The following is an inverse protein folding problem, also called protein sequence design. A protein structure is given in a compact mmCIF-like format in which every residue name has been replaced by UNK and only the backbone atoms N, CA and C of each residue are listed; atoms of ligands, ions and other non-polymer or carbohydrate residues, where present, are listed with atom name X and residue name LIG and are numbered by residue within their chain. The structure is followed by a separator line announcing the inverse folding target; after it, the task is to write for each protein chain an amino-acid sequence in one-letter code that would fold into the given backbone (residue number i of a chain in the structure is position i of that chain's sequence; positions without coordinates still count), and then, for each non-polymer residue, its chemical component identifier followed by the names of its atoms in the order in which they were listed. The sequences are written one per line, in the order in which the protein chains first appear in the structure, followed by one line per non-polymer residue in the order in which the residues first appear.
data_IF_362354350240
#
_entry.id   IF_362354350240
#
_cell.length_a   1.000
_cell.length_b   1.000
_cell.length_c   1.000
_cell.angle_alpha   90.00
_cell.angle_beta   90.00
_cell.angle_gamma   90.00
#
_symmetry.space_group_name_H-M   'P 1'
#
loop_
_entity.id
_entity.type
_entity.pdbx_description
1 polymer ?
#
# COMPACT_ATOMS: atom_id res chain seq x y z
N UNK A 1 1.72 19.41 -14.27
CA UNK A 1 1.27 17.63 -13.70
C UNK A 1 2.37 17.40 -12.58
N UNK A 2 1.68 17.79 -11.30
CA UNK A 2 2.59 17.82 -10.55
C UNK A 2 2.81 16.04 -9.53
N UNK A 3 1.81 15.00 -9.82
CA UNK A 3 1.51 13.63 -9.74
C UNK A 3 2.04 13.37 -11.00
N UNK A 4 2.76 12.08 -11.08
CA UNK A 4 3.01 10.79 -12.30
C UNK A 4 3.26 9.66 -11.77
N UNK A 5 2.17 8.31 -12.60
CA UNK A 5 2.80 7.12 -12.31
C UNK A 5 4.08 6.27 -12.11
N UNK A 6 4.64 5.91 -11.58
CA UNK A 6 6.07 5.45 -12.06
C UNK A 6 5.36 4.04 -12.21
N UNK A 7 4.82 3.25 -13.39
CA UNK A 7 4.86 1.78 -13.54
C UNK A 7 6.10 0.88 -13.31
N UNK A 8 6.19 0.49 -12.39
CA UNK A 8 7.28 -0.64 -12.05
C UNK A 8 6.98 -1.95 -12.66
N UNK A 9 8.50 -2.33 -13.52
CA UNK A 9 8.24 -4.01 -14.19
C UNK A 9 7.93 -5.18 -13.27
N UNK A 10 8.22 -6.10 -13.42
CA UNK A 10 8.17 -7.13 -12.31
C UNK A 10 9.34 -7.51 -11.52
N UNK A 11 10.02 -7.45 -12.66
CA UNK A 11 11.60 -8.06 -12.31
C UNK A 11 12.21 -7.18 -11.21
N UNK A 12 11.99 -5.77 -11.13
CA UNK A 12 12.11 -4.55 -10.43
C UNK A 12 11.40 -4.67 -9.36
N UNK A 13 9.93 -4.66 -9.25
CA UNK A 13 9.06 -4.90 -8.52
C UNK A 13 9.11 -6.37 -7.48
N UNK A 14 9.55 -6.94 -8.07
CA UNK A 14 9.78 -8.51 -7.18
C UNK A 14 11.14 -7.92 -5.95
N UNK A 15 12.26 -7.31 -6.24
CA UNK A 15 13.39 -6.75 -5.30
C UNK A 15 12.65 -5.91 -4.62
N UNK A 16 11.63 -4.91 -4.90
CA UNK A 16 11.02 -4.03 -3.98
C UNK A 16 10.24 -4.80 -2.91
N UNK A 17 9.39 -5.36 -3.06
CA UNK A 17 8.38 -5.96 -2.49
C UNK A 17 8.93 -6.98 -1.56
N UNK A 18 9.90 -8.02 -1.85
CA UNK A 18 10.40 -8.54 -0.99
C UNK A 18 11.64 -8.16 -0.40
N UNK A 19 11.61 -7.00 0.23
CA UNK A 19 12.67 -6.11 0.56
C UNK A 19 12.14 -5.69 1.80
N UNK A 20 13.44 -6.63 3.00
CA UNK A 20 13.19 -6.62 3.92
C UNK A 20 13.02 -4.95 4.97
N UNK A 21 12.42 -4.39 5.18
CA UNK A 21 12.11 -3.34 5.99
C UNK A 21 10.60 -3.38 6.70
N UNK A 22 11.42 -2.53 7.78
CA UNK A 22 10.35 -2.46 9.09
C UNK A 22 8.82 -2.87 9.10
N UNK A 23 8.30 -3.06 8.02
CA UNK A 23 6.94 -3.67 7.95
C UNK A 23 7.35 -5.25 7.67
N UNK A 24 8.20 -5.92 7.22
CA UNK A 24 8.84 -7.64 7.35
C UNK A 24 8.96 -7.86 8.19
N UNK A 25 9.86 -7.07 9.05
CA UNK A 25 10.90 -7.41 10.16
C UNK A 25 10.27 -7.39 11.60
N UNK A 26 9.14 -6.69 11.59
CA UNK A 26 8.11 -6.62 12.86
C UNK A 26 7.16 -7.24 12.67
N UNK A 27 7.13 -8.42 11.47
CA UNK A 27 6.02 -9.79 12.03
C UNK A 27 6.19 -10.94 12.62
N UNK A 28 4.75 -10.96 13.44
CA UNK A 28 4.87 -12.27 14.19
C UNK A 28 4.42 -13.84 13.15
N UNK A 29 4.76 -14.62 13.93
CA UNK A 29 4.64 -16.08 13.09
C UNK A 29 3.31 -16.21 12.79
N UNK A 30 2.34 -15.40 13.24
CA UNK A 30 0.76 -15.47 13.04
C UNK A 30 0.65 -14.80 11.66
N UNK A 31 1.08 -13.67 11.57
CA UNK A 31 1.35 -12.65 10.58
C UNK A 31 1.98 -13.72 9.44
N UNK A 32 3.08 -13.65 9.28
CA UNK A 32 3.92 -15.15 8.16
C UNK A 32 2.80 -16.32 8.00
N UNK A 33 2.13 -16.69 8.60
CA UNK A 33 1.39 -17.81 8.63
C UNK A 33 0.36 -17.61 8.19
N UNK A 34 -0.37 -16.26 8.11
CA UNK A 34 -1.26 -15.66 7.53
C UNK A 34 -1.36 -15.66 6.35
N UNK A 35 -0.37 -14.70 6.13
CA UNK A 35 0.13 -14.41 4.36
C UNK A 35 0.78 -15.61 3.30
N UNK A 36 0.87 -16.79 4.38
CA UNK A 36 1.51 -17.84 3.35
C UNK A 36 0.39 -18.79 3.40
N UNK A 37 -0.27 -18.76 4.46
CA UNK A 37 -1.80 -19.55 3.97
C UNK A 37 -1.73 -21.24 4.45
N UNK A 38 -0.29 -20.82 5.65
CA UNK A 38 0.03 -22.46 6.20
C UNK A 38 -0.30 -22.59 8.17
N UNK A 39 -0.60 -23.00 8.82
CA UNK A 39 -0.36 -23.47 10.22
C UNK A 39 0.58 -23.83 10.80
N UNK A 40 2.13 -24.68 9.61
CA UNK A 40 2.94 -25.30 9.32
C UNK A 40 4.54 -23.65 10.26
N UNK A 41 5.43 -24.19 11.11
CA UNK A 41 6.61 -23.03 10.93
C UNK A 41 6.69 -22.70 9.91
N UNK A 42 6.88 -20.67 10.09
CA UNK A 42 7.56 -20.73 8.76
C UNK A 42 8.50 -19.54 9.01
N UNK A 43 9.54 -19.04 7.96
CA UNK A 43 10.23 -17.84 8.76
C UNK A 43 10.16 -16.59 7.40
N UNK A 44 11.24 -15.77 8.05
CA UNK A 44 10.85 -14.36 7.16
C UNK A 44 11.87 -14.90 5.68
N UNK A 45 12.46 -15.72 5.37
CA UNK A 45 12.75 -15.94 4.05
C UNK A 45 11.89 -16.92 3.36
N UNK A 46 11.19 -17.75 4.34
CA UNK A 46 9.74 -18.03 3.37
C UNK A 46 8.95 -17.31 2.94
N UNK A 47 8.32 -16.21 4.06
CA UNK A 47 7.64 -14.97 3.17
C UNK A 47 8.64 -13.98 1.94
N UNK A 48 9.74 -14.09 2.03
CA UNK A 48 10.48 -12.95 0.65
C UNK A 48 10.49 -13.39 -0.08
N UNK A 49 10.46 -14.93 -0.22
CA UNK A 49 10.67 -16.17 -1.85
C UNK A 49 8.81 -16.00 -1.92
N UNK A 50 8.04 -16.03 -1.38
CA UNK A 50 6.66 -16.19 -1.28
C UNK A 50 6.46 -14.47 -2.08
N UNK A 51 7.04 -13.37 -1.67
CA UNK A 51 6.61 -11.68 -1.91
C UNK A 51 7.29 -11.72 -3.33
N UNK A 52 8.36 -12.32 -3.47
CA UNK A 52 9.07 -11.94 -4.50
C UNK A 52 8.32 -12.19 -6.03
N UNK A 53 7.54 -13.56 -6.14
CA UNK A 53 6.75 -13.81 -6.64
C UNK A 53 5.20 -13.80 -7.00
N UNK A 54 5.26 -12.25 -6.34
CA UNK A 54 3.70 -11.78 -6.33
C UNK A 54 3.65 -10.88 -7.42
N UNK A 55 4.70 -10.12 -7.91
CA UNK A 55 4.20 -9.03 -9.03
C UNK A 55 4.34 -9.33 -10.45
N UNK A 56 3.68 -8.90 -10.65
CA UNK A 56 3.15 -8.72 -12.54
C UNK A 56 3.76 -7.32 -13.33
N UNK A 57 3.97 -7.56 -14.95
CA UNK A 57 4.07 -6.74 -15.14
C UNK A 57 2.47 -6.09 -16.23
N UNK A 58 2.80 -4.60 -15.89
CA UNK A 58 1.52 -3.76 -16.29
C UNK A 58 1.89 -3.50 -17.83
N UNK A 59 0.32 -3.40 -18.72
CA UNK A 59 0.52 -4.03 -19.79
C UNK A 59 -0.11 -2.28 -20.53
N UNK A 60 0.22 -2.59 -21.64
CA UNK A 60 0.12 -1.03 -22.66
C UNK A 60 -1.16 -0.73 -22.16
N UNK A 61 -2.14 -1.03 -22.52
CA UNK A 61 -3.83 -1.23 -22.03
C UNK A 61 -4.28 -0.38 -20.27
N UNK A 62 -3.38 -0.83 -19.74
CA UNK A 62 -3.60 -0.89 -17.99
C UNK A 62 -2.62 0.74 -18.01
N UNK A 63 -1.63 0.45 -18.46
CA UNK A 63 -1.17 2.09 -18.21
C UNK A 63 -1.77 3.20 -18.97
N UNK A 64 -2.63 3.00 -19.53
CA UNK A 64 -3.43 4.27 -20.89
C UNK A 64 -3.94 4.93 -19.57
N UNK A 65 -5.01 3.40 -18.84
CA UNK A 65 -5.86 3.42 -17.73
C UNK A 65 -5.57 4.74 -16.66
N UNK A 66 -4.58 3.71 -15.90
CA UNK A 66 -3.78 4.54 -14.95
C UNK A 66 -3.69 5.96 -15.11
N UNK A 67 -2.68 6.44 -16.45
CA UNK A 67 -2.34 7.51 -16.61
C UNK A 67 -3.32 8.79 -16.27
N UNK A 68 -4.63 8.25 -17.75
CA UNK A 68 -5.56 8.68 -17.29
C UNK A 68 -6.43 9.10 -15.63
N UNK A 69 -6.37 8.34 -15.09
CA UNK A 69 -6.54 8.57 -13.36
C UNK A 69 -5.56 9.53 -13.01
N UNK A 70 -4.76 9.07 -13.19
CA UNK A 70 -3.62 9.94 -12.62
C UNK A 70 -3.46 11.52 -13.28
N UNK A 71 -4.37 11.42 -14.16
CA UNK A 71 -4.10 13.01 -14.90
C UNK A 71 -5.22 13.96 -14.16
N UNK A 72 -6.63 13.30 -13.97
CA UNK A 72 -7.52 13.07 -13.80
C UNK A 72 -7.75 14.12 -11.93
N UNK A 73 -7.20 13.32 -11.33
CA UNK A 73 -5.98 12.97 -10.05
C UNK A 73 -5.39 14.25 -9.65
N UNK A 74 -4.50 14.45 -10.48
CA UNK A 74 -3.74 15.57 -10.56
C UNK A 74 -4.16 17.20 -10.75
N UNK A 75 -5.46 17.10 -11.14
CA UNK A 75 -6.17 18.38 -11.38
C UNK A 75 -6.81 18.38 -10.44
N UNK A 76 -7.62 17.49 -9.38
CA UNK A 76 -8.33 17.64 -8.01
C UNK A 76 -7.33 17.71 -7.07
N UNK A 77 -6.29 17.36 -7.10
CA UNK A 77 -5.19 17.72 -5.96
C UNK A 77 -4.49 18.94 -6.12
N UNK A 78 -4.41 19.52 -7.33
CA UNK A 78 -3.89 21.13 -7.39
C UNK A 78 -4.07 21.79 -6.16
N UNK A 79 -5.27 21.85 -5.43
CA UNK A 79 -4.84 23.32 -4.47
C UNK A 79 -3.90 22.58 -3.36
N UNK A 80 -3.67 21.10 -3.24
CA UNK A 80 -3.14 20.37 -2.40
C UNK A 80 -1.83 20.01 -2.74
N UNK A 81 -1.01 20.93 -3.86
CA UNK A 81 -0.17 20.63 -4.13
C UNK A 81 1.75 20.09 -4.20
N UNK A 82 1.10 21.30 -2.90
CA UNK A 82 2.57 21.35 -1.62
C UNK A 82 3.14 19.98 -0.94
N UNK A 83 1.67 18.92 -0.88
CA UNK A 83 1.98 17.63 -0.06
C UNK A 83 2.31 16.52 -1.55
N UNK A 84 2.03 16.80 -2.59
CA UNK A 84 1.80 15.90 -3.48
C UNK A 84 3.79 15.37 -3.43
N UNK A 85 3.83 14.32 -3.93
CA UNK A 85 4.88 13.63 -4.88
C UNK A 85 5.02 13.88 -6.00
N UNK A 86 6.49 14.24 -7.00
CA UNK A 86 6.21 14.43 -8.07
C UNK A 86 5.90 12.97 -8.59
N UNK A 87 6.71 11.85 -7.89
CA UNK A 87 5.77 10.66 -8.44
C UNK A 87 5.05 9.37 -7.56
N UNK A 88 4.99 8.63 -7.66
CA UNK A 88 4.56 7.34 -6.74
C UNK A 88 5.04 5.99 -7.64
N UNK A 89 5.39 5.29 -7.54
CA UNK A 89 5.63 3.83 -7.88
C UNK A 89 3.93 2.72 -7.77
N UNK A 90 4.01 2.50 -8.82
CA UNK A 90 2.69 1.29 -8.61
C UNK A 90 3.21 0.30 -9.45
N UNK A 91 3.28 -0.62 -8.35
CA UNK A 91 3.37 -2.27 -8.71
C UNK A 91 2.02 -3.03 -9.18
N UNK A 92 1.86 -3.68 -9.85
CA UNK A 92 0.95 -4.62 -9.87
C UNK A 92 1.20 -5.95 -9.77
N UNK A 93 0.48 -6.61 -8.89
CA UNK A 93 0.61 -7.92 -8.37
C UNK A 93 -0.79 -9.02 -8.27
N UNK A 94 -0.53 -10.35 -7.72
CA UNK A 94 -1.48 -11.03 -8.06
C UNK A 94 -2.46 -11.49 -6.91
N UNK A 95 -2.43 -10.14 -5.89
CA UNK A 95 -3.13 -10.15 -4.93
C UNK A 95 -3.06 -10.99 -3.54
N UNK A 96 -2.35 -12.37 -4.04
CA UNK A 96 -1.83 -13.01 -2.93
C UNK A 96 -1.37 -12.87 -1.60
N UNK A 97 -0.62 -11.67 -1.65
CA UNK A 97 0.45 -10.95 -0.42
C UNK A 97 -0.50 -10.74 0.67
N UNK A 98 -1.39 -10.25 -0.21
CA UNK A 98 -2.28 -8.92 1.33
C UNK A 98 -3.82 -9.16 1.08
N UNK A 99 -4.16 -10.99 0.74
CA UNK A 99 -6.09 -11.23 0.84
C UNK A 99 -6.48 -10.69 -0.30
N UNK A 100 -6.10 -9.98 -1.31
CA UNK A 100 -6.04 -9.66 -2.70
C UNK A 100 -6.84 -7.84 -2.55
N UNK A 101 -5.90 -7.39 -1.59
CA UNK A 101 -6.68 -5.96 -1.42
C UNK A 101 -5.10 -5.37 -1.90
N UNK A 102 -5.85 -3.69 -2.38
CA UNK A 102 -4.45 -2.75 -2.53
C UNK A 102 -4.06 -2.40 -1.24
N UNK A 103 -2.72 -2.41 -1.30
CA UNK A 103 -2.21 -1.58 -0.46
C UNK A 103 -0.92 0.20 -0.51
N UNK A 104 -0.65 0.42 0.49
CA UNK A 104 0.62 1.32 0.48
C UNK A 104 1.26 0.77 1.04
N UNK A 105 2.65 1.00 0.74
CA UNK A 105 3.70 0.27 1.56
C UNK A 105 5.00 1.10 1.38
N UNK A 106 5.62 2.47 2.03
CA UNK A 106 6.41 3.14 1.82
C UNK A 106 5.86 4.53 1.14
N UNK A 107 6.77 4.79 -0.16
CA UNK A 107 5.79 5.29 -1.84
C UNK A 107 5.75 4.55 -2.71
N UNK A 108 5.35 3.23 -2.20
CA UNK A 108 4.80 2.37 -3.35
C UNK A 108 3.55 2.03 -3.44
N UNK A 109 2.38 2.38 -3.97
CA UNK A 109 1.17 1.48 -3.73
C UNK A 109 1.30 0.18 -4.89
N UNK A 110 0.45 -0.69 -4.68
CA UNK A 110 0.42 -2.29 -4.79
C UNK A 110 -1.00 -2.43 -5.13
N UNK A 111 -1.32 -2.51 -6.57
CA UNK A 111 -2.59 -3.11 -7.07
C UNK A 111 -2.64 -4.52 -7.56
N UNK A 112 -3.53 -4.87 -7.06
CA UNK A 112 -4.25 -6.61 -7.35
C UNK A 112 -4.23 -6.71 -8.80
N UNK A 113 -4.24 -7.85 -9.69
CA UNK A 113 -4.70 -7.91 -10.97
C UNK A 113 -6.47 -7.78 -10.49
N UNK A 114 -7.11 -8.08 -9.88
CA UNK A 114 -8.22 -8.25 -10.04
C UNK A 114 -9.00 -6.90 -10.04
N UNK A 115 -8.22 -6.27 -8.91
CA UNK A 115 -8.29 -4.57 -8.84
C UNK A 115 -7.85 -4.02 -10.31
N UNK A 116 -6.86 -4.05 -10.64
CA UNK A 116 -6.75 -3.57 -12.22
C UNK A 116 -7.78 -3.50 -13.28
N UNK A 117 -8.93 -4.66 -13.09
CA UNK A 117 -9.51 -4.92 -13.89
C UNK A 117 -11.11 -4.25 -13.59
N UNK A 118 -11.05 -3.42 -12.53
CA UNK A 118 -12.33 -2.65 -12.00
C UNK A 118 -12.84 -1.70 -13.10
N UNK A 119 -14.12 -1.75 -12.88
CA UNK A 119 -14.61 -0.37 -13.34
C UNK A 119 -13.98 0.98 -13.49
N UNK A 120 -13.97 1.97 -13.94
CA UNK A 120 -12.97 3.03 -14.14
C UNK A 120 -12.84 4.35 -13.10
N UNK A 121 -14.17 4.16 -12.72
CA UNK A 121 -14.40 4.84 -11.22
C UNK A 121 -14.25 4.62 -9.99
N UNK A 122 -14.09 3.24 -9.95
CA UNK A 122 -14.29 2.14 -8.90
C UNK A 122 -12.54 2.28 -9.14
N UNK A 123 -11.81 1.64 -9.81
CA UNK A 123 -10.52 2.37 -9.63
C UNK A 123 -9.89 3.35 -9.47
N UNK A 124 -10.12 4.32 -9.90
CA UNK A 124 -10.07 5.64 -9.79
C UNK A 124 -10.25 5.92 -8.12
N UNK A 125 -11.18 6.01 -7.32
CA UNK A 125 -11.43 5.87 -6.17
C UNK A 125 -10.41 5.04 -5.45
N UNK A 126 -10.20 3.93 -5.78
CA UNK A 126 -8.77 2.99 -5.03
C UNK A 126 -7.84 3.94 -5.17
N UNK A 127 -7.52 3.82 -6.12
CA UNK A 127 -6.06 5.20 -6.80
C UNK A 127 -6.42 6.44 -5.70
N UNK A 128 -7.10 6.76 -5.76
CA UNK A 128 -7.20 8.10 -4.82
C UNK A 128 -6.93 7.68 -3.07
N UNK A 129 -7.46 6.91 -2.76
CA UNK A 129 -7.47 6.15 -1.24
C UNK A 129 -5.80 6.12 -0.98
N UNK A 130 -5.17 5.22 -2.07
CA UNK A 130 -3.71 4.49 -1.76
C UNK A 130 -2.98 5.91 -1.80
N UNK A 131 -3.48 7.09 -2.84
CA UNK A 131 -2.54 8.28 -3.15
C UNK A 131 -2.69 9.17 -1.02
N UNK A 132 -3.70 9.01 -0.95
CA UNK A 132 -4.24 9.70 0.48
C UNK A 132 -2.92 9.05 1.65
N UNK A 133 -2.91 7.87 1.61
CA UNK A 133 -2.20 6.80 2.31
C UNK A 133 -0.21 7.70 2.19
N UNK A 134 -0.18 7.34 0.97
CA UNK A 134 1.36 8.16 0.68
C UNK A 134 1.36 9.22 1.18
N UNK A 135 0.42 10.45 0.87
CA UNK A 135 0.60 11.39 1.53
C UNK A 135 0.37 11.69 2.58
N UNK A 136 -0.32 11.19 3.28
CA UNK A 136 -0.58 11.38 4.94
C UNK A 136 0.41 10.57 5.56
N UNK A 137 1.27 9.43 5.47
CA UNK A 137 2.25 9.38 5.91
C UNK A 137 3.51 10.14 5.69
N UNK A 138 3.95 11.26 4.61
CA UNK A 138 5.00 11.64 4.17
C UNK A 138 4.42 12.90 4.84
N UNK A 139 3.32 13.56 5.05
CA UNK A 139 3.09 14.92 6.04
C UNK A 139 2.39 14.56 6.77
N UNK A 140 2.23 13.92 8.14
CA UNK A 140 1.69 13.96 9.70
C UNK A 140 1.00 14.91 9.61
N UNK A 141 1.08 16.40 9.66
CA UNK A 141 0.58 17.28 9.90
C UNK A 141 -0.61 17.74 9.18
N UNK A 142 -0.37 17.75 7.90
CA UNK A 142 -1.55 17.56 7.27
C UNK A 142 -2.65 16.59 7.20
N UNK A 143 -1.79 15.52 7.64
CA UNK A 143 -2.96 14.13 7.78
C UNK A 143 -3.92 14.96 9.35
N UNK A 144 -3.24 15.21 10.29
CA UNK A 144 -3.86 15.03 11.68
C UNK A 144 -4.53 16.70 11.39
N UNK A 145 -4.48 17.68 10.59
CA UNK A 145 -5.35 18.89 10.72
C UNK A 145 -6.52 18.26 9.55
N UNK A 146 -6.35 17.54 8.52
CA UNK A 146 -7.26 16.65 7.84
C UNK A 146 -8.52 16.10 8.50
N UNK A 147 -7.96 14.96 9.33
CA UNK A 147 -8.76 14.24 10.78
C UNK A 147 -9.58 14.97 11.55
N UNK A 148 -8.56 15.89 11.97
CA UNK A 148 -9.62 17.12 12.87
C UNK A 148 -10.69 17.89 12.50
N UNK A 149 -10.60 17.93 10.90
CA UNK A 149 -11.49 18.59 10.77
C UNK A 149 -12.89 18.00 9.89
N UNK A 150 -12.50 16.85 10.27
CA UNK A 150 -13.45 15.52 9.99
C UNK A 150 -13.95 15.11 11.43
N UNK A 151 -13.66 15.72 12.46
CA UNK A 151 -13.98 15.20 13.26
C UNK A 151 -12.93 14.37 14.01
N UNK A 152 -12.51 13.58 14.23
CA UNK A 152 -11.14 12.55 14.57
C UNK A 152 -9.98 13.26 15.20
N UNK A 153 -9.48 12.77 16.40
CA UNK A 153 -8.20 13.36 16.72
C UNK A 153 -7.10 11.70 17.27
N UNK A 154 -6.37 12.05 17.20
CA UNK A 154 -5.01 11.14 17.52
C UNK A 154 -6.14 10.28 18.86
N UNK A 155 -5.60 8.90 19.07
CA UNK A 155 -5.75 8.17 20.13
C UNK A 155 -4.57 7.39 20.30
N UNK A 156 -4.20 7.28 21.85
CA UNK A 156 -3.19 6.45 22.63
C UNK A 156 -3.14 5.19 21.47
N UNK A 157 -1.71 4.74 21.61
CA UNK A 157 -1.71 3.21 20.60
C UNK A 157 -2.45 2.15 21.53
N UNK A 158 -3.26 1.06 21.04
CA UNK A 158 -4.10 0.61 21.67
C UNK A 158 -3.02 -0.81 22.39
N UNK A 159 -3.78 -0.65 23.75
CA UNK A 159 -3.28 -1.92 24.72
C UNK A 159 -3.46 -3.17 24.31
N UNK A 160 -2.69 -3.92 23.26
CA UNK A 160 -3.00 -5.65 23.14
C UNK A 160 -2.46 -6.13 24.77
N UNK A 161 -3.45 -6.84 25.10
CA UNK A 161 -3.51 -8.25 25.99
C UNK A 161 -2.42 -9.01 25.56
N UNK A 162 -1.42 -9.18 26.25
CA UNK A 162 -0.25 -9.93 26.57
C UNK A 162 -0.63 -11.27 25.55
N UNK A 163 -1.64 -12.19 25.75
CA UNK A 163 -2.47 -13.40 25.55
C UNK A 163 -2.71 -13.13 23.90
N UNK A 164 -2.94 -11.83 23.32
CA UNK A 164 -3.28 -11.78 21.93
C UNK A 164 -1.85 -10.67 21.24
N UNK A 165 -0.90 -10.80 21.88
CA UNK A 165 -0.32 -9.81 20.97
C UNK A 165 0.74 -10.41 20.01
N UNK A 166 0.56 -12.12 19.85
CA UNK A 166 0.87 -12.88 19.29
C UNK A 166 -0.21 -13.47 17.82
N UNK A 167 -1.28 -13.39 18.12
CA UNK A 167 -2.00 -13.06 16.98
C UNK A 167 -2.90 -11.43 16.25
N UNK A 168 -1.25 -10.77 16.28
CA UNK A 168 -1.42 -9.70 15.08
C UNK A 168 -1.57 -9.86 14.10
N UNK A 169 -2.29 -9.20 12.63
CA UNK A 169 -1.83 -9.54 11.63
C UNK A 169 -1.19 -7.46 11.36
N UNK A 170 -0.31 -7.69 10.90
CA UNK A 170 0.02 -6.22 10.31
C UNK A 170 -0.48 -5.41 9.19
N UNK A 171 -0.73 -4.21 9.01
CA UNK A 171 -1.41 -3.28 8.05
C UNK A 171 -0.35 -2.63 7.51
N UNK A 172 0.31 -2.75 6.01
CA UNK A 172 0.99 -1.79 5.18
C UNK A 172 0.52 -0.35 5.46
N UNK A 173 -0.39 -0.46 5.39
CA UNK A 173 -1.10 1.28 5.34
C UNK A 173 -0.73 1.84 6.37
N UNK A 174 -0.70 1.12 7.81
CA UNK A 174 -0.72 1.78 8.84
C UNK A 174 1.01 2.05 9.54
N UNK A 175 2.08 1.91 8.80
CA UNK A 175 3.09 1.85 9.28
C UNK A 175 3.63 3.60 9.29
N UNK A 176 4.44 3.96 10.29
CA UNK A 176 5.20 5.37 10.81
C UNK A 176 2.88 6.01 10.85
N UNK A 177 2.26 5.48 11.16
CA UNK A 177 1.00 6.00 11.63
C UNK A 177 0.60 5.97 12.76
N UNK A 178 0.28 6.76 13.76
CA UNK A 178 -0.02 6.42 15.27
C UNK A 178 -1.82 6.96 15.02
N UNK A 179 -2.27 6.16 15.24
CA UNK A 179 -3.93 6.61 15.17
C UNK A 179 -4.52 7.92 15.26
#
# INVERSE_FOLDING_TARGET
MYLKAEFVDAQTASSIIAKNDDYISNFSEFDLQSRLGTSEKVTEKDLVEFLSRQTMDWTNSEKIIVNRIFSELDNCYAPYKEYLLESVKLIKTTGREECDAAYTRNKCIYVPISMVRWPYDELKELIAHELFHVISTTNPKFRKDLYHKLGFTTCPELDIPHEYKHLYVSNPDTIGKNC
#
